data_IF_311964118866
#
_entry.id   IF_311964118866
#
_cell.length_a   1.000
_cell.length_b   1.000
_cell.length_c   1.000
_cell.angle_alpha   90.00
_cell.angle_beta   90.00
_cell.angle_gamma   90.00
#
_symmetry.space_group_name_H-M   'P 1'
#
loop_
_entity.id
_entity.type
_entity.pdbx_description
1 polymer ?
#
# COMPACT_ATOMS: atom_id res chain seq x y z
N UNK A 1 14.14 10.69 -38.55
CA UNK A 1 13.18 11.65 -37.66
C UNK A 1 11.74 11.05 -37.34
N UNK A 2 11.37 10.87 -36.42
CA UNK A 2 9.89 10.71 -36.47
C UNK A 2 9.56 9.06 -36.32
N UNK A 3 9.75 8.39 -35.12
CA UNK A 3 9.08 7.86 -34.40
C UNK A 3 8.98 7.40 -32.97
N UNK A 4 7.82 8.35 -32.02
CA UNK A 4 7.65 8.05 -30.32
C UNK A 4 7.06 8.95 -30.21
N UNK A 5 5.53 9.46 -30.81
CA UNK A 5 4.47 10.16 -29.88
C UNK A 5 3.42 9.92 -29.91
N UNK A 6 2.87 8.77 -30.99
CA UNK A 6 1.38 8.59 -30.86
C UNK A 6 0.84 7.45 -29.58
N UNK A 7 1.94 6.63 -29.22
CA UNK A 7 2.04 5.47 -28.35
C UNK A 7 1.54 5.97 -27.19
N UNK A 8 2.19 6.79 -26.46
CA UNK A 8 1.91 7.88 -25.12
C UNK A 8 0.92 8.30 -24.95
N UNK A 9 -0.28 8.99 -25.84
CA UNK A 9 -1.68 9.79 -25.48
C UNK A 9 -2.61 8.70 -25.57
N UNK A 10 -2.16 7.81 -25.81
CA UNK A 10 -3.30 6.71 -26.16
C UNK A 10 -4.08 5.80 -24.65
N UNK A 11 -2.51 5.78 -23.91
CA UNK A 11 -2.74 5.15 -22.18
C UNK A 11 -2.92 6.31 -21.15
N UNK A 12 -2.42 7.19 -21.42
CA UNK A 12 -2.73 8.39 -20.54
C UNK A 12 -4.75 8.55 -20.67
N UNK A 13 -5.30 8.66 -22.03
CA UNK A 13 -7.17 8.63 -21.98
C UNK A 13 -7.76 7.72 -21.44
N UNK A 14 -7.55 6.57 -21.38
CA UNK A 14 -8.08 5.44 -21.12
C UNK A 14 -7.98 5.30 -19.72
N UNK A 15 -6.93 5.63 -18.78
CA UNK A 15 -7.35 5.44 -17.10
C UNK A 15 -8.21 7.04 -17.11
N UNK A 16 -9.14 6.90 -16.43
CA UNK A 16 -10.45 8.00 -15.70
C UNK A 16 -9.53 8.82 -14.90
N UNK A 17 -9.48 10.00 -15.14
CA UNK A 17 -8.52 10.94 -14.39
C UNK A 17 -8.84 10.72 -12.93
N UNK A 18 -8.21 9.60 -11.85
CA UNK A 18 -8.65 9.52 -10.95
C UNK A 18 -9.19 10.97 -9.64
N UNK A 19 -9.93 10.96 -9.53
CA UNK A 19 -10.34 12.12 -8.31
C UNK A 19 -10.29 11.19 -6.55
N UNK A 20 -8.78 11.73 -5.84
CA UNK A 20 -8.98 11.13 -4.61
C UNK A 20 -10.01 11.26 -3.87
N UNK A 21 -10.71 12.68 -3.92
CA UNK A 21 -11.94 13.52 -3.51
C UNK A 21 -13.22 12.75 -3.44
N UNK A 22 -13.29 12.48 -4.65
CA UNK A 22 -14.43 11.45 -4.64
C UNK A 22 -13.96 9.87 -4.67
N UNK A 23 -13.12 9.36 -4.16
CA UNK A 23 -12.71 8.07 -4.19
C UNK A 23 -12.97 8.36 -2.42
N UNK A 24 -12.80 9.50 -1.67
CA UNK A 24 -13.08 9.63 -0.15
C UNK A 24 -14.19 9.70 0.19
N UNK A 25 -15.04 10.20 -0.60
CA UNK A 25 -16.29 10.42 -0.29
C UNK A 25 -17.62 9.50 -0.51
N UNK A 26 -16.77 8.61 -1.39
CA UNK A 26 -17.73 6.94 -1.68
C UNK A 26 -17.14 6.25 -0.70
N UNK A 27 -16.06 6.24 -0.45
CA UNK A 27 -15.58 5.64 1.30
C UNK A 27 -15.98 5.78 2.38
N UNK A 28 -16.18 7.09 2.48
CA UNK A 28 -17.13 7.41 3.75
C UNK A 28 -18.41 7.05 3.71
N UNK A 29 -19.57 7.21 2.39
CA UNK A 29 -20.30 6.59 2.27
C UNK A 29 -21.08 5.32 2.27
N UNK A 30 -20.04 4.79 1.62
CA UNK A 30 -20.01 2.86 2.24
C UNK A 30 -19.37 2.62 3.74
N UNK A 31 -18.84 3.57 4.41
CA UNK A 31 -18.79 3.27 5.93
C UNK A 31 -20.49 3.51 6.25
N UNK A 32 -21.13 4.59 5.71
CA UNK A 32 -22.40 4.55 6.18
C UNK A 32 -22.62 5.53 7.72
N UNK A 33 -21.40 5.70 8.85
CA UNK A 33 -21.22 6.65 10.03
C UNK A 33 -21.71 6.26 10.90
N UNK A 34 -22.17 4.58 10.84
CA UNK A 34 -23.09 4.31 12.34
C UNK A 34 -22.24 3.42 13.20
N UNK A 35 -21.06 3.44 12.85
CA UNK A 35 -20.19 2.18 13.66
C UNK A 35 -18.29 2.56 13.56
N UNK A 36 -17.25 2.19 14.64
CA UNK A 36 -16.13 2.50 14.13
C UNK A 36 -15.78 1.74 12.86
N UNK A 37 -14.72 2.63 12.47
CA UNK A 37 -13.57 2.24 11.44
C UNK A 37 -12.78 1.54 11.69
N UNK A 38 -12.98 0.61 10.93
CA UNK A 38 -11.18 -0.71 10.56
C UNK A 38 -10.25 -0.26 9.72
N UNK A 39 -9.20 -0.05 9.93
CA UNK A 39 -8.42 0.68 8.85
C UNK A 39 -7.04 -0.55 8.62
N UNK A 40 -6.90 -1.66 7.81
CA UNK A 40 -5.58 -2.42 7.40
C UNK A 40 -4.55 -2.31 7.48
N UNK A 41 -4.02 -2.00 7.98
CA UNK A 41 -2.41 -1.99 7.78
C UNK A 41 -1.45 -3.07 7.40
N UNK A 42 -0.57 -2.93 6.27
CA UNK A 42 0.32 -3.97 5.50
C UNK A 42 1.88 -3.78 5.53
N UNK A 43 1.80 -2.43 5.77
CA UNK A 43 3.17 -1.98 5.13
C UNK A 43 3.77 -1.01 6.33
N UNK A 44 3.29 0.35 5.99
CA UNK A 44 4.30 1.53 6.49
C UNK A 44 3.23 1.87 7.73
N UNK A 45 2.11 1.57 7.41
CA UNK A 45 0.98 2.10 8.55
C UNK A 45 1.17 1.19 9.73
N UNK A 46 2.11 0.14 9.35
CA UNK A 46 1.97 -1.24 11.09
C UNK A 46 3.35 0.00 12.19
N UNK A 47 4.16 0.21 11.01
CA UNK A 47 5.12 1.19 11.93
C UNK A 47 5.26 2.63 12.63
N UNK A 48 4.27 3.13 11.11
CA UNK A 48 4.21 4.46 11.34
C UNK A 48 2.42 4.82 11.07
N UNK A 49 1.31 4.34 11.97
CA UNK A 49 0.16 4.60 11.54
C UNK A 49 0.02 6.44 11.18
N UNK A 50 -0.01 7.40 12.24
CA UNK A 50 -0.44 8.30 12.01
C UNK A 50 -1.43 8.69 12.27
N UNK A 51 -2.22 7.79 12.86
CA UNK A 51 -3.90 7.94 13.50
C UNK A 51 -3.72 7.34 14.81
N UNK A 52 -4.70 7.66 15.80
CA UNK A 52 -4.45 7.10 16.96
C UNK A 52 -6.07 6.05 17.07
N UNK A 53 -5.35 4.74 16.98
CA UNK A 53 -6.40 3.55 17.07
C UNK A 53 -6.60 3.51 18.48
N UNK A 54 -8.34 3.36 19.17
CA UNK A 54 -8.47 2.54 20.17
C UNK A 54 -8.44 1.57 20.77
N UNK A 55 -7.69 0.27 19.33
CA UNK A 55 -7.76 -1.18 19.48
C UNK A 55 -7.05 -1.44 18.11
N UNK A 56 -5.93 -2.28 18.45
CA UNK A 56 -5.27 -2.95 17.31
C UNK A 56 -5.24 -4.58 17.51
N UNK A 57 -5.86 -5.07 16.09
CA UNK A 57 -6.12 -6.20 16.00
C UNK A 57 -4.98 -6.97 14.78
N UNK A 58 -4.24 -8.29 15.65
CA UNK A 58 -4.00 -9.09 14.48
C UNK A 58 -4.28 -9.30 13.81
N UNK A 59 -4.32 -9.28 12.09
CA UNK A 59 -5.50 -10.03 11.37
C UNK A 59 -4.77 -10.19 9.83
N UNK A 60 -5.77 -11.21 9.02
CA UNK A 60 -5.14 -11.80 7.67
C UNK A 60 -6.16 -11.71 7.10
N UNK A 61 -6.00 -11.08 5.87
CA UNK A 61 -6.96 -10.46 5.05
C UNK A 61 -6.42 -11.65 3.45
N UNK A 62 -7.06 -12.57 3.52
CA UNK A 62 -7.42 -14.00 2.29
C UNK A 62 -7.66 -12.92 1.01
N UNK A 63 -7.07 -13.94 0.08
CA UNK A 63 -7.45 -12.94 -1.57
C UNK A 63 -6.78 -11.95 -1.80
N UNK A 64 -5.40 -11.30 -0.87
CA UNK A 64 -4.20 -10.64 -0.85
C UNK A 64 -3.30 -10.97 -0.32
N UNK A 65 -1.91 -10.41 -1.41
CA UNK A 65 -0.98 -10.43 -0.63
C UNK A 65 0.11 -9.20 -0.84
N UNK A 66 0.67 -8.96 -0.25
CA UNK A 66 1.78 -8.11 0.59
C UNK A 66 2.92 -8.35 -0.94
N UNK A 67 3.44 -7.06 -1.50
CA UNK A 67 4.51 -7.19 -2.66
C UNK A 67 5.13 -6.36 -2.60
N UNK A 68 6.24 -5.90 -3.08
CA UNK A 68 7.48 -4.99 -3.10
C UNK A 68 7.20 -4.54 -4.57
N UNK A 69 5.76 -4.39 -4.87
CA UNK A 69 5.89 -4.27 -6.84
C UNK A 69 5.14 -2.35 -7.23
N UNK A 70 5.28 -2.11 -6.38
CA UNK A 70 4.84 -0.41 -6.58
C UNK A 70 6.01 0.47 -6.88
N UNK A 71 5.76 1.11 -8.16
CA UNK A 71 7.16 1.99 -8.56
C UNK A 71 6.65 3.02 -7.43
N UNK A 72 7.98 4.01 -6.77
CA UNK A 72 7.80 5.44 -6.13
C UNK A 72 8.86 6.46 -6.87
N UNK A 73 8.38 7.34 -7.23
CA UNK A 73 8.84 8.24 -7.98
C UNK A 73 9.25 9.18 -6.76
N UNK A 74 8.81 9.33 -5.59
CA UNK A 74 9.07 10.71 -4.81
C UNK A 74 9.49 10.20 -3.64
N UNK A 75 8.67 9.19 -2.54
CA UNK A 75 8.90 8.69 -1.43
C UNK A 75 11.08 7.56 -1.17
N UNK A 76 10.56 6.77 -2.20
CA UNK A 76 11.92 5.83 -2.51
C UNK A 76 12.86 5.52 -3.46
N UNK A 77 12.26 6.93 -4.25
CA UNK A 77 13.40 7.19 -5.53
C UNK A 77 12.95 8.40 -5.86
N UNK A 78 13.04 8.71 -7.14
CA UNK A 78 13.07 9.95 -8.45
C UNK A 78 12.29 9.66 -9.12
N UNK A 79 11.77 10.72 -10.28
CA UNK A 79 11.08 10.34 -11.43
C UNK A 79 12.70 9.68 -12.53
N UNK A 80 13.62 9.52 -12.07
CA UNK A 80 14.86 9.35 -13.06
C UNK A 80 15.41 7.97 -12.19
N UNK A 81 15.16 7.91 -10.99
CA UNK A 81 15.44 6.70 -10.53
C UNK A 81 14.58 5.86 -9.69
N UNK A 82 13.41 5.42 -9.89
CA UNK A 82 12.26 5.04 -9.83
C UNK A 82 12.30 4.05 -8.69
N UNK A 83 12.23 4.23 -7.03
CA UNK A 83 12.67 3.18 -5.84
C UNK A 83 11.13 2.27 -6.19
N UNK A 84 10.71 1.68 -5.05
CA UNK A 84 9.59 0.71 -4.79
C UNK A 84 9.15 0.84 -3.46
N UNK A 85 8.12 0.73 -3.24
CA UNK A 85 7.32 0.69 -2.09
C UNK A 85 6.14 -0.84 -2.11
N UNK A 86 5.84 -1.31 -1.50
CA UNK A 86 4.42 -2.11 -1.03
C UNK A 86 3.25 -1.91 -1.48
N UNK A 87 2.48 -2.44 -2.56
CA UNK A 87 0.92 -3.03 -2.85
C UNK A 87 0.64 -3.97 -2.08
N UNK A 88 -0.95 -4.32 -1.87
CA UNK A 88 -1.61 -4.92 -1.58
C UNK A 88 -2.29 -5.49 -3.06
N UNK A 89 -1.71 -6.44 -3.52
CA UNK A 89 -2.08 -7.39 -4.78
C UNK A 89 -2.91 -8.70 -4.58
N UNK A 90 -3.52 -8.72 -5.73
CA UNK A 90 -4.63 -10.34 -5.75
C UNK A 90 -4.42 -11.06 -5.38
N UNK A 91 -4.73 -12.05 -4.87
CA UNK A 91 -4.59 -13.58 -4.26
C UNK A 91 -2.92 -13.94 -3.21
N UNK A 92 -3.44 -15.24 -2.78
CA UNK A 92 -2.72 -15.20 -1.30
C UNK A 92 -3.75 -14.96 -0.13
N UNK A 93 -2.12 -14.67 0.63
CA UNK A 93 -3.19 -14.30 1.92
C UNK A 93 -1.87 -12.97 2.74
N UNK A 94 -2.26 -12.38 3.49
CA UNK A 94 -1.38 -11.20 3.85
C UNK A 94 -1.88 -10.81 5.59
N UNK A 95 -0.77 -10.91 5.78
CA UNK A 95 -1.18 -10.52 7.43
C UNK A 95 -0.63 -9.20 7.94
N UNK A 96 -1.69 -8.58 8.89
CA UNK A 96 -1.51 -7.35 9.33
C UNK A 96 -1.87 -7.02 10.70
N UNK A 97 -2.04 -5.54 10.52
CA UNK A 97 -2.83 -4.97 12.05
C UNK A 97 -3.99 -4.66 11.14
N UNK A 98 -5.40 -4.84 12.07
CA UNK A 98 -6.44 -4.01 11.49
C UNK A 98 -6.57 -2.93 12.91
N UNK A 99 -6.83 -2.24 12.75
CA UNK A 99 -6.60 -0.32 13.60
C UNK A 99 -8.10 0.07 13.73
N UNK A 100 -8.83 -0.36 14.73
CA UNK A 100 -10.30 0.59 15.21
C UNK A 100 -10.10 1.90 15.41
N UNK A 101 -10.87 2.88 14.39
CA UNK A 101 -10.46 4.69 14.82
C UNK A 101 -12.04 4.45 15.30
N UNK A 102 -12.20 5.04 16.29
CA UNK A 102 -13.65 5.50 17.06
C UNK A 102 -14.52 6.40 15.93
N UNK A 103 -15.87 6.04 15.53
CA UNK A 103 -16.69 6.49 14.88
C UNK A 103 -16.45 8.09 15.12
N UNK A 104 -15.93 8.54 16.18
CA UNK A 104 -16.22 10.41 16.20
C UNK A 104 -15.13 11.01 16.15
N UNK A 105 -14.09 10.10 15.39
CA UNK A 105 -12.65 10.75 15.25
C UNK A 105 -12.71 10.51 13.73
N UNK A 106 -13.60 9.70 12.77
CA UNK A 106 -13.21 9.32 11.60
C UNK A 106 -13.25 10.63 10.72
N UNK A 107 -14.23 11.32 11.05
CA UNK A 107 -14.14 12.75 10.04
C UNK A 107 -12.89 13.50 10.58
N UNK A 108 -12.03 13.25 11.47
CA UNK A 108 -10.98 14.45 11.42
C UNK A 108 -10.09 13.20 10.98
N UNK A 109 -9.36 12.08 11.55
CA UNK A 109 -8.52 11.12 10.71
C UNK A 109 -8.65 10.86 9.66
N UNK A 110 -9.74 10.10 8.79
CA UNK A 110 -9.56 9.51 7.43
C UNK A 110 -9.23 10.55 6.51
N UNK A 111 -8.97 11.69 6.36
CA UNK A 111 -8.78 12.87 5.51
C UNK A 111 -7.60 12.71 5.51
N UNK A 112 -6.80 12.94 6.96
CA UNK A 112 -5.55 13.03 6.99
C UNK A 112 -4.73 11.98 6.39
N UNK A 113 -5.01 10.73 7.03
CA UNK A 113 -5.31 9.21 6.31
C UNK A 113 -4.95 9.18 4.49
N UNK A 114 -5.79 10.11 3.92
CA UNK A 114 -6.31 9.69 2.36
C UNK A 114 -5.02 10.68 1.95
N UNK A 115 -5.18 12.13 2.37
CA UNK A 115 -3.77 12.68 1.92
C UNK A 115 -2.81 11.90 1.79
N UNK A 116 -2.61 11.54 2.77
CA UNK A 116 -1.59 10.44 2.84
C UNK A 116 -0.82 9.08 1.93
N UNK A 117 -2.23 8.02 1.86
CA UNK A 117 -1.99 7.06 0.91
C UNK A 117 -2.54 7.13 -0.57
N UNK A 118 -3.69 8.19 -0.82
CA UNK A 118 -4.26 8.49 -1.94
C UNK A 118 -3.94 10.00 -3.05
N UNK A 119 -2.34 10.48 -2.59
CA UNK A 119 -2.03 11.82 -3.40
C UNK A 119 -2.67 11.85 -4.28
N UNK A 120 -2.27 10.96 -5.30
CA UNK A 120 -2.08 10.55 -6.45
C UNK A 120 -3.71 9.15 -7.19
N UNK A 121 -4.56 9.50 -6.05
CA UNK A 121 -5.47 7.91 -6.33
C UNK A 121 -4.54 7.09 -7.15
N UNK A 122 -3.83 6.47 -6.47
CA UNK A 122 -2.76 5.25 -6.87
C UNK A 122 -3.36 3.89 -6.59
N UNK A 123 -3.97 4.06 -5.04
CA UNK A 123 -4.47 2.79 -4.67
C UNK A 123 -6.21 2.32 -4.68
N UNK A 124 -6.68 1.25 -4.56
CA UNK A 124 -8.00 1.13 -5.32
C UNK A 124 -8.47 0.89 -3.53
N UNK A 125 -9.26 1.81 -3.10
CA UNK A 125 -10.09 1.64 -1.51
C UNK A 125 -10.54 0.32 -1.51
N UNK A 126 -10.78 -0.37 -0.54
CA UNK A 126 -11.64 -1.67 -0.71
C UNK A 126 -12.02 -1.92 0.66
N UNK A 127 -13.55 -2.23 1.10
CA UNK A 127 -13.65 -3.06 2.22
C UNK A 127 -13.91 -4.33 2.01
N UNK A 128 -12.46 -5.00 3.29
CA UNK A 128 -12.56 -6.54 3.40
C UNK A 128 -12.63 -6.94 4.17
N UNK A 129 -13.08 -8.10 4.56
CA UNK A 129 -13.18 -8.71 5.46
C UNK A 129 -11.48 -9.18 5.93
N UNK A 130 -11.40 -9.13 7.70
CA UNK A 130 -10.25 -9.55 7.96
C UNK A 130 -10.63 -10.56 9.07
N UNK A 131 -9.66 -11.54 8.92
CA UNK A 131 -9.81 -12.94 10.15
C UNK A 131 -9.21 -12.16 11.33
N UNK A 132 -9.06 -11.98 12.67
CA UNK A 132 -8.72 -11.88 13.84
C UNK A 132 -9.15 -12.40 14.68
N UNK A 133 -8.25 -12.84 15.41
CA UNK A 133 -8.71 -14.06 17.08
C UNK A 133 -9.91 -13.62 17.68
N UNK A 134 -10.22 -12.05 17.76
CA UNK A 134 -11.84 -11.67 18.47
C UNK A 134 -12.73 -11.70 17.33
N UNK A 135 -12.57 -12.20 16.42
CA UNK A 135 -13.54 -12.76 15.09
C UNK A 135 -13.40 -11.89 13.86
N UNK A 136 -14.32 -11.74 12.95
CA UNK A 136 -13.70 -11.10 11.63
C UNK A 136 -14.38 -9.91 11.92
N UNK A 137 -13.83 -8.76 11.19
CA UNK A 137 -13.69 -7.34 10.93
C UNK A 137 -13.68 -6.79 10.02
N UNK A 138 -14.77 -6.01 9.36
CA UNK A 138 -14.52 -5.37 7.74
C UNK A 138 -13.71 -4.06 7.54
N UNK A 139 -12.58 -3.97 7.16
CA UNK A 139 -11.61 -3.30 6.72
C UNK A 139 -11.66 -2.59 5.79
N UNK A 140 -11.45 -1.34 5.59
CA UNK A 140 -10.91 -0.37 4.48
C UNK A 140 -9.27 -0.92 4.25
N UNK A 141 -8.91 -1.34 3.37
CA UNK A 141 -7.66 -1.58 2.67
C UNK A 141 -7.08 -0.81 1.71
N UNK A 142 -6.09 -0.11 1.29
CA UNK A 142 -5.41 0.23 -0.10
C UNK A 142 -4.90 -0.83 -0.63
N UNK A 143 -5.68 -1.34 -1.79
CA UNK A 143 -5.31 -2.13 -2.55
C UNK A 143 -4.54 -1.98 -3.68
N UNK A 144 -3.56 -2.91 -4.37
CA UNK A 144 -3.07 -2.54 -5.77
C UNK A 144 -3.65 -3.10 -7.22
N UNK A 145 -4.15 -2.16 -8.12
CA UNK A 145 -4.57 -3.09 -9.52
C UNK A 145 -3.93 -3.50 -9.88
N UNK A 146 -3.52 -4.43 -10.71
CA UNK A 146 -2.44 -5.16 -11.34
C UNK A 146 -2.39 -4.15 -12.75
N UNK A 147 -3.25 -3.35 -13.39
CA UNK A 147 -3.58 -2.76 -14.25
C UNK A 147 -3.25 -1.12 -14.25
N UNK A 148 -2.97 -1.22 -12.89
CA UNK A 148 -2.37 0.08 -12.45
C UNK A 148 -0.82 0.52 -13.15
N UNK A 149 -0.34 1.89 -13.84
CA UNK A 149 0.60 1.60 -14.22
C UNK A 149 1.29 2.39 -13.18
N UNK A 150 1.11 1.95 -11.89
CA UNK A 150 2.45 2.35 -10.98
C UNK A 150 2.48 0.52 -10.38
N UNK A 151 1.96 -0.47 -10.75
CA UNK A 151 2.28 -1.87 -10.80
C UNK A 151 3.44 -1.77 -11.86
N UNK A 152 4.39 -2.78 -11.14
CA UNK A 152 5.76 -3.12 -11.61
C UNK A 152 5.73 -4.06 -12.47
N UNK A 153 4.84 -5.09 -12.58
CA UNK A 153 4.65 -6.66 -13.34
C UNK A 153 5.38 -7.21 -12.41
N UNK A 154 6.66 -7.99 -13.20
CA UNK A 154 7.61 -8.82 -12.99
C UNK A 154 8.84 -8.33 -13.29
N UNK A 155 9.72 -7.81 -11.84
CA UNK A 155 11.07 -7.27 -11.70
C UNK A 155 12.01 -8.49 -11.98
N UNK A 156 12.90 -8.60 -12.88
CA UNK A 156 14.31 -9.94 -12.37
C UNK A 156 14.70 -9.08 -11.63
N UNK A 157 15.93 -10.36 -11.03
CA UNK A 157 16.66 -10.35 -9.97
C UNK A 157 17.36 -8.96 -9.77
N UNK A 158 18.41 -8.79 -10.85
CA UNK A 158 19.56 -7.71 -11.23
C UNK A 158 18.40 -6.48 -11.20
N UNK A 159 17.34 -6.46 -11.62
CA UNK A 159 16.52 -5.22 -11.54
C UNK A 159 16.32 -4.66 -10.19
N UNK A 160 16.32 -5.51 -9.05
CA UNK A 160 15.98 -5.34 -7.63
C UNK A 160 17.13 -5.15 -7.21
N UNK A 161 18.17 -5.61 -7.50
CA UNK A 161 19.37 -5.39 -7.01
C UNK A 161 19.78 -4.08 -7.24
N UNK A 162 19.76 -3.55 -8.74
CA UNK A 162 20.10 -2.09 -9.13
C UNK A 162 19.12 -0.79 -8.20
N UNK A 163 17.79 -1.47 -7.99
CA UNK A 163 16.97 -0.01 -7.03
C UNK A 163 17.15 -0.21 -5.85
N UNK A 164 17.67 -1.71 -5.21
CA UNK A 164 18.08 -1.46 -3.94
C UNK A 164 19.56 -0.73 -3.52
N UNK A 165 20.39 -1.16 -4.57
CA UNK A 165 21.44 0.37 -4.64
C UNK A 165 21.98 1.62 -4.46
N UNK A 166 20.64 1.88 -5.35
CA UNK A 166 20.73 3.26 -6.00
C UNK A 166 19.33 4.05 -6.02
N UNK A 167 18.26 3.51 -5.32
CA UNK A 167 17.22 4.32 -5.43
C UNK A 167 16.96 5.06 -3.78
N UNK A 168 17.10 6.22 -4.05
CA UNK A 168 16.81 6.71 -2.68
C UNK A 168 15.62 8.27 -2.82
N UNK A 169 14.57 7.91 -2.16
CA UNK A 169 13.84 9.55 -2.46
C UNK A 169 13.99 10.42 -1.27
N UNK A 170 12.57 11.07 -0.69
CA UNK A 170 12.32 12.07 0.25
C UNK A 170 12.38 11.40 1.58
N UNK A 171 12.04 10.05 1.83
CA UNK A 171 12.07 9.25 2.92
C UNK A 171 13.50 8.13 2.90
N UNK A 172 14.05 7.89 2.25
CA UNK A 172 15.34 7.37 2.19
C UNK A 172 15.20 6.33 0.92
N UNK A 173 16.13 5.46 1.45
CA UNK A 173 16.44 4.16 -0.19
C UNK A 173 15.04 3.19 0.06
N UNK A 174 14.62 2.64 -1.15
CA UNK A 174 13.71 1.52 -1.38
C UNK A 174 14.07 0.36 -0.14
N UNK A 175 15.83 -0.07 -0.34
CA UNK A 175 16.42 -0.96 0.90
C UNK A 175 15.43 -0.98 1.82
N UNK A 176 16.23 0.41 2.91
CA UNK A 176 16.10 0.70 4.28
C UNK A 176 14.39 0.10 4.29
N UNK A 177 13.68 0.51 3.38
CA UNK A 177 11.94 0.63 3.43
C UNK A 177 11.50 -0.85 3.50
N UNK A 178 12.40 -1.67 3.16
CA UNK A 178 11.91 -2.59 2.75
C UNK A 178 12.24 -3.47 3.90
N UNK A 179 13.26 -3.44 4.46
CA UNK A 179 13.90 -4.19 5.33
C UNK A 179 13.32 -3.71 6.89
N UNK A 180 13.23 -2.63 7.38
CA UNK A 180 12.43 -2.06 7.82
C UNK A 180 10.59 -2.25 8.35
N UNK A 181 10.19 -2.48 7.55
CA UNK A 181 8.86 -3.16 6.97
C UNK A 181 8.98 -4.94 7.66
N UNK A 182 9.95 -5.84 7.08
CA UNK A 182 10.32 -6.97 7.42
C UNK A 182 10.59 -6.76 9.13
N UNK A 183 11.13 -6.23 9.27
CA UNK A 183 11.69 -6.28 10.98
C UNK A 183 10.32 -5.82 11.79
N UNK A 184 9.80 -5.11 11.65
CA UNK A 184 8.74 -4.47 12.16
C UNK A 184 7.02 -5.50 11.97
N UNK A 185 7.28 -5.92 11.07
CA UNK A 185 6.18 -7.77 10.96
C UNK A 185 6.91 -8.90 12.38
N UNK A 186 8.51 -8.68 12.09
CA UNK A 186 8.54 -10.00 12.28
C UNK A 186 8.66 -9.51 14.20
N UNK A 187 8.54 -8.19 14.59
CA UNK A 187 8.24 -8.06 16.02
C UNK A 187 6.67 -8.16 16.36
N UNK A 188 6.33 -8.34 15.98
CA UNK A 188 4.63 -8.89 15.66
C UNK A 188 4.30 -10.42 15.16
N UNK A 189 5.39 -10.93 14.89
CA UNK A 189 5.21 -12.49 15.02
C UNK A 189 4.53 -12.98 13.69
N UNK A 190 5.34 -11.75 12.34
CA UNK A 190 4.58 -11.94 11.31
C UNK A 190 5.82 -12.48 10.43
N UNK A 191 6.24 -13.66 9.78
CA UNK A 191 7.16 -14.42 9.06
C UNK A 191 6.72 -14.08 7.75
N UNK A 192 7.42 -12.75 7.19
CA UNK A 192 6.89 -12.67 5.84
C UNK A 192 8.00 -13.81 4.92
N UNK A 193 7.71 -14.54 4.39
CA UNK A 193 8.90 -15.89 3.35
C UNK A 193 8.77 -15.18 2.48
N UNK A 194 8.01 -14.23 1.77
CA UNK A 194 8.52 -13.45 0.20
C UNK A 194 9.40 -12.49 0.14
N UNK A 195 8.88 -11.71 1.69
CA UNK A 195 9.86 -10.23 1.53
C UNK A 195 11.12 -11.11 2.25
N UNK A 196 11.30 -11.88 3.06
CA UNK A 196 12.55 -12.38 3.57
C UNK A 196 13.17 -12.89 2.39
N UNK A 197 13.05 -13.62 1.83
CA UNK A 197 13.60 -14.33 0.39
C UNK A 197 14.05 -13.15 -0.71
N UNK A 198 13.17 -12.43 -0.74
CA UNK A 198 13.87 -10.72 -1.77
C UNK A 198 14.83 -10.33 -1.10
N UNK A 199 14.85 -9.66 0.22
CA UNK A 199 15.99 -9.18 1.02
C UNK A 199 16.91 -9.83 0.80
N UNK A 200 17.09 -11.07 0.99
CA UNK A 200 18.29 -12.15 0.98
C UNK A 200 19.13 -12.05 -0.29
N UNK A 201 18.19 -12.51 -1.32
CA UNK A 201 18.91 -12.67 -2.55
C UNK A 201 19.24 -11.26 -3.05
N UNK A 202 18.76 -10.34 -3.21
CA UNK A 202 19.23 -9.17 -3.35
C UNK A 202 20.34 -7.93 -2.52
N UNK A 203 20.54 -8.72 -1.02
CA UNK A 203 21.23 -8.28 -0.48
C UNK A 203 22.89 -7.88 -0.86
#
# INVERSE_FOLDING_TARGET
MAVSTLANTSLETAYKRRDPAAMLKAAMHEWGGESDLWIFGYASLIWRPEFESAEDRFATLHGYHRALKMWSRVNRGTPELPGLVFGLLPGGSCKGVAYRLPQERVAASLPALWEREMPNAVYDPKWLRCRTAQGDVRALAFTLSKRSPNHTGVLSEDHYRQIFSSACGRYGTTRDYAQLTYDKLRTLGIDDQALGKLLQRVS
#
